data_IF_212138638277
#
_entry.id   IF_212138638277
#
_cell.length_a   1.000
_cell.length_b   1.000
_cell.length_c   1.000
_cell.angle_alpha   90.00
_cell.angle_beta   90.00
_cell.angle_gamma   90.00
#
_symmetry.space_group_name_H-M   'P 1'
#
loop_
_entity.id
_entity.type
_entity.pdbx_description
1 polymer ?
#
# COMPACT_ATOMS: atom_id res chain seq x y z
N UNK A 1 17.94 -13.11 18.97
CA UNK A 1 18.00 -14.16 17.98
C UNK A 1 16.81 -13.57 16.83
N UNK A 2 17.49 -12.75 15.74
CA UNK A 2 16.74 -12.62 15.27
C UNK A 2 16.27 -13.52 14.00
N UNK A 3 15.13 -13.65 14.04
CA UNK A 3 14.90 -15.16 12.74
C UNK A 3 14.26 -14.41 11.74
N UNK A 4 15.22 -14.58 10.38
CA UNK A 4 15.10 -14.85 9.35
C UNK A 4 13.61 -15.55 8.73
N UNK A 5 12.44 -15.00 8.71
CA UNK A 5 11.78 -15.83 8.12
C UNK A 5 11.55 -15.25 6.90
N UNK A 6 11.61 -16.44 6.47
CA UNK A 6 11.43 -15.96 4.52
C UNK A 6 9.48 -15.79 4.56
N UNK A 7 9.24 -15.13 4.05
CA UNK A 7 7.86 -14.35 3.93
C UNK A 7 7.04 -15.84 3.61
N UNK A 8 5.94 -16.29 3.69
CA UNK A 8 5.35 -17.60 3.43
C UNK A 8 4.40 -16.98 2.28
N UNK A 9 4.56 -17.63 1.11
CA UNK A 9 3.37 -17.64 0.19
C UNK A 9 2.33 -17.08 0.27
N UNK A 10 1.68 -17.45 1.90
CA UNK A 10 0.40 -16.48 2.36
C UNK A 10 0.78 -15.34 2.65
N UNK A 11 1.56 -15.51 3.13
CA UNK A 11 2.23 -13.83 3.71
C UNK A 11 2.57 -12.96 2.47
N UNK A 12 3.06 -13.26 1.36
CA UNK A 12 3.24 -12.75 0.35
C UNK A 12 2.01 -12.13 -0.61
N UNK A 13 0.63 -12.92 -0.52
CA UNK A 13 -0.63 -12.99 -1.04
C UNK A 13 -1.12 -11.72 -0.06
N UNK A 14 -0.85 -11.57 1.21
CA UNK A 14 -1.79 -10.97 2.22
C UNK A 14 -1.36 -9.69 1.82
N UNK A 15 0.29 -9.08 1.65
CA UNK A 15 1.01 -8.25 1.17
C UNK A 15 0.13 -7.67 -0.22
N UNK A 16 0.05 -8.62 -1.31
CA UNK A 16 -0.59 -8.25 -2.57
C UNK A 16 -1.99 -7.71 -1.84
N UNK A 17 -2.75 -8.46 -1.51
CA UNK A 17 -4.28 -8.07 -1.38
C UNK A 17 -3.94 -6.41 -0.71
N UNK A 18 -3.64 -6.21 0.44
CA UNK A 18 -3.20 -4.81 1.17
C UNK A 18 -2.87 -3.71 -0.30
N UNK A 19 -1.77 -3.96 -0.93
CA UNK A 19 -1.18 -3.50 -2.02
C UNK A 19 -2.89 -2.65 -2.78
N UNK A 20 -3.27 -3.73 -3.22
CA UNK A 20 -4.36 -4.03 -4.35
C UNK A 20 -5.60 -3.13 -3.32
N UNK A 21 -5.81 -3.41 -2.38
CA UNK A 21 -6.82 -2.34 -1.09
C UNK A 21 -6.39 -1.08 -1.06
N UNK A 22 -5.18 -0.87 -0.90
CA UNK A 22 -4.47 0.73 -0.83
C UNK A 22 -5.04 1.39 -2.17
N UNK A 23 -4.63 0.79 -3.16
CA UNK A 23 -4.55 1.13 -4.59
C UNK A 23 -5.85 1.77 -4.45
N UNK A 24 -6.79 0.33 -4.13
CA UNK A 24 -8.45 1.12 -4.29
C UNK A 24 -9.13 1.89 -3.40
N UNK A 25 -8.17 2.38 -1.99
CA UNK A 25 -9.05 3.25 -1.42
C UNK A 25 -8.21 4.80 -1.87
N UNK A 26 -6.85 4.64 -2.23
CA UNK A 26 -6.61 5.84 -2.63
C UNK A 26 -7.27 6.40 -4.13
N UNK A 27 -7.81 5.50 -5.47
CA UNK A 27 -8.87 5.79 -6.15
C UNK A 27 -10.03 6.19 -5.85
N UNK A 28 -10.66 5.81 -4.53
CA UNK A 28 -12.03 5.88 -4.07
C UNK A 28 -11.80 7.76 -3.64
N UNK A 29 -10.63 7.72 -2.65
CA UNK A 29 -10.35 9.33 -2.28
C UNK A 29 -10.12 10.11 -3.11
N UNK A 30 -9.69 9.72 -4.10
CA UNK A 30 -9.08 10.97 -5.52
C UNK A 30 -11.04 10.98 -5.70
N UNK A 31 -11.79 10.47 -6.40
CA UNK A 31 -13.48 9.65 -6.78
C UNK A 31 -14.11 10.94 -6.04
N UNK A 32 -14.16 10.67 -4.96
CA UNK A 32 -14.82 11.61 -3.56
C UNK A 32 -14.43 12.85 -3.86
N UNK A 33 -12.94 13.23 -3.30
CA UNK A 33 -12.76 14.56 -3.73
C UNK A 33 -13.02 15.13 -4.77
N UNK A 34 -12.93 14.50 -6.28
CA UNK A 34 -13.40 15.25 -7.47
C UNK A 34 -15.29 15.95 -7.36
N UNK A 35 -15.85 14.38 -6.74
CA UNK A 35 -17.10 14.27 -6.62
C UNK A 35 -18.04 15.62 -5.71
N UNK A 36 -17.73 15.77 -4.80
CA UNK A 36 -17.53 16.81 -3.67
C UNK A 36 -17.60 18.11 -3.96
N UNK A 37 -18.68 19.08 -3.75
CA UNK A 37 -18.53 20.68 -4.10
C UNK A 37 -17.91 21.20 -2.54
N UNK A 38 -17.72 20.48 -1.28
CA UNK A 38 -17.53 21.12 -0.10
C UNK A 38 -15.84 21.12 -0.14
N UNK A 39 -14.98 22.06 -0.38
CA UNK A 39 -13.80 22.64 -0.13
C UNK A 39 -12.79 21.77 1.22
N UNK A 40 -13.38 21.78 2.27
CA UNK A 40 -13.15 20.94 2.84
C UNK A 40 -13.07 19.63 3.49
N UNK A 41 -14.29 18.72 2.73
CA UNK A 41 -14.20 17.70 2.80
C UNK A 41 -13.28 17.42 1.25
N UNK A 42 -13.10 17.82 0.36
CA UNK A 42 -12.10 17.16 -0.82
C UNK A 42 -11.21 17.49 -0.12
N UNK A 43 -10.56 18.45 0.63
CA UNK A 43 -9.17 18.58 1.10
C UNK A 43 -8.78 17.65 2.24
N UNK A 44 -9.66 16.93 3.33
CA UNK A 44 -9.88 15.78 4.06
C UNK A 44 -9.66 14.33 2.61
N UNK A 45 -10.31 14.41 1.78
CA UNK A 45 -10.36 13.47 1.24
C UNK A 45 -8.38 13.01 -0.09
N UNK A 46 -8.05 14.98 0.09
CA UNK A 46 -6.86 14.23 -0.59
C UNK A 46 -6.30 13.91 0.54
N UNK A 47 -5.80 14.52 1.64
CA UNK A 47 -5.34 14.03 2.66
C UNK A 47 -5.33 12.51 2.78
N UNK A 48 -6.44 12.12 2.93
CA UNK A 48 -6.53 10.78 3.50
C UNK A 48 -6.15 9.57 2.28
N UNK A 49 -6.37 10.25 0.73
CA UNK A 49 -5.45 9.67 -0.47
C UNK A 49 -3.87 9.79 -0.31
N UNK A 50 -3.44 10.61 0.00
CA UNK A 50 -1.91 10.52 0.47
C UNK A 50 -1.24 9.64 1.18
N UNK A 51 -1.90 9.51 2.29
CA UNK A 51 -1.88 8.66 3.81
C UNK A 51 -1.82 7.32 2.68
N UNK A 52 -3.15 6.72 2.09
CA UNK A 52 -3.04 5.62 1.47
C UNK A 52 -2.23 5.28 0.59
N UNK A 53 -1.66 5.99 0.04
CA UNK A 53 -0.02 6.19 -0.95
C UNK A 53 0.93 6.14 -0.28
N UNK A 54 1.08 6.35 1.15
CA UNK A 54 2.47 6.57 1.70
C UNK A 54 2.32 5.08 2.26
N UNK A 55 1.31 4.36 2.73
CA UNK A 55 1.13 2.85 2.87
C UNK A 55 1.34 1.92 1.67
N UNK A 56 0.91 2.21 0.67
CA UNK A 56 1.09 1.67 -0.37
C UNK A 56 2.18 1.34 -1.07
N UNK A 57 3.11 2.48 -0.80
CA UNK A 57 4.55 2.72 -1.18
C UNK A 57 5.30 2.36 0.19
N UNK A 58 4.99 1.62 1.09
CA UNK A 58 5.60 1.33 2.18
C UNK A 58 5.62 -0.27 1.98
N UNK A 59 4.74 -0.52 1.82
CA UNK A 59 4.33 -2.26 1.66
C UNK A 59 4.80 -2.11 0.39
N UNK A 60 5.47 -1.74 -0.62
CA UNK A 60 5.81 -1.91 -2.07
C UNK A 60 7.53 -2.13 -1.45
N UNK A 61 7.94 -0.94 -0.64
CA UNK A 61 9.35 -1.35 -0.85
C UNK A 61 9.67 -2.68 0.17
N UNK A 62 8.77 -2.96 0.69
CA UNK A 62 8.60 -4.06 2.03
C UNK A 62 8.45 -5.37 1.05
N UNK A 63 7.52 -5.15 0.16
CA UNK A 63 7.58 -6.60 -0.91
C UNK A 63 9.03 -6.72 -1.47
N UNK A 64 9.80 -5.25 -2.58
CA UNK A 64 10.89 -5.75 -3.06
C UNK A 64 12.25 -5.85 -2.11
N UNK A 65 11.98 -6.04 -0.90
CA UNK A 65 13.03 -5.87 0.29
C UNK A 65 12.93 -7.50 -0.06
N UNK A 66 12.12 -7.87 0.74
CA UNK A 66 11.71 -9.28 0.74
C UNK A 66 11.78 -10.48 -0.74
N UNK A 67 11.63 -9.60 -1.76
CA UNK A 67 11.82 -10.27 -3.31
C UNK A 67 13.71 -10.33 -3.99
N UNK A 68 14.16 -9.00 -3.19
CA UNK A 68 15.25 -9.85 -3.52
C UNK A 68 16.66 -10.39 -2.48
N UNK A 69 16.10 -10.43 -1.50
CA UNK A 69 16.40 -11.18 -0.27
C UNK A 69 16.13 -12.44 -0.83
N UNK A 70 15.35 -12.85 -1.99
CA UNK A 70 14.43 -14.55 -2.09
C UNK A 70 15.47 -14.83 -3.36
N UNK A 71 16.22 -13.65 -3.75
CA UNK A 71 16.88 -13.66 -5.24
C UNK A 71 18.25 -13.60 -5.40
N UNK A 72 18.80 -13.78 -3.82
CA UNK A 72 20.49 -13.44 -3.39
C UNK A 72 20.74 -15.17 -3.06
N UNK A 73 20.00 -16.06 -3.17
CA UNK A 73 20.19 -17.64 -3.50
C UNK A 73 20.29 -18.40 -4.56
N UNK A 74 21.24 -18.40 -5.38
CA UNK A 74 21.45 -18.79 -6.77
C UNK A 74 23.08 -19.36 -6.31
#
# INVERSE_FOLDING_TARGET
MQGKHDLSVEELQHIQQCLDAEETAVEKCKAFAKQTEDPELREICQNISKTHNEHYNSLLKYLQQHERLNQGVK
#
